data_IF_105368300671
#
_entry.id   IF_105368300671
#
_cell.length_a   1.000
_cell.length_b   1.000
_cell.length_c   1.000
_cell.angle_alpha   90.00
_cell.angle_beta   90.00
_cell.angle_gamma   90.00
#
_symmetry.space_group_name_H-M   'P 1'
#
loop_
_entity.id
_entity.type
_entity.pdbx_description
1 polymer ?
#
# COMPACT_ATOMS: atom_id res chain seq x y z
N UNK A 1 -14.06 -30.81 -21.46
CA UNK A 1 -14.50 -30.93 -19.62
C UNK A 1 -13.23 -30.59 -18.99
N UNK A 2 -12.17 -31.09 -18.58
CA UNK A 2 -10.37 -30.42 -18.37
C UNK A 2 -10.45 -29.37 -18.83
N UNK A 3 -10.05 -28.96 -19.99
CA UNK A 3 -9.66 -27.91 -20.76
C UNK A 3 -10.51 -26.20 -20.46
N UNK A 4 -11.17 -26.81 -19.90
CA UNK A 4 -12.32 -25.30 -19.37
C UNK A 4 -11.96 -25.57 -17.85
N UNK A 5 -12.15 -26.09 -17.49
CA UNK A 5 -11.23 -26.34 -16.03
C UNK A 5 -10.08 -25.57 -15.92
N UNK A 6 -9.37 -25.77 -16.60
CA UNK A 6 -7.99 -25.23 -16.79
C UNK A 6 -7.66 -24.10 -16.84
N UNK A 7 -8.90 -23.46 -17.72
CA UNK A 7 -8.61 -22.19 -18.18
C UNK A 7 -9.15 -21.44 -17.02
N UNK A 8 -10.19 -21.71 -16.72
CA UNK A 8 -10.69 -21.40 -15.01
C UNK A 8 -9.48 -20.84 -13.93
N UNK A 9 -9.16 -21.76 -13.81
CA UNK A 9 -7.87 -21.74 -12.48
C UNK A 9 -6.52 -21.04 -12.97
N UNK A 10 -6.63 -20.72 -14.59
CA UNK A 10 -5.22 -19.83 -14.68
C UNK A 10 -6.17 -18.55 -14.71
N UNK A 11 -7.27 -18.59 -14.81
CA UNK A 11 -7.63 -16.94 -14.94
C UNK A 11 -8.13 -16.33 -13.40
N UNK A 12 -8.53 -17.56 -12.35
CA UNK A 12 -8.12 -17.18 -11.07
C UNK A 12 -6.69 -16.77 -10.18
N UNK A 13 -5.70 -17.57 -11.25
CA UNK A 13 -4.34 -17.33 -10.29
C UNK A 13 -3.95 -16.12 -11.17
N UNK A 14 -4.12 -15.71 -12.16
CA UNK A 14 -3.80 -14.59 -12.47
C UNK A 14 -4.07 -13.49 -11.82
N UNK A 15 -5.97 -13.54 -11.48
CA UNK A 15 -6.75 -11.98 -10.71
C UNK A 15 -5.83 -12.21 -9.41
N UNK A 16 -5.82 -13.05 -8.84
CA UNK A 16 -5.19 -13.23 -7.50
C UNK A 16 -4.00 -12.56 -7.59
N UNK A 17 -3.09 -13.21 -8.58
CA UNK A 17 -1.62 -12.18 -8.65
C UNK A 17 -1.50 -10.77 -8.61
N UNK A 18 -2.94 -10.37 -9.44
CA UNK A 18 -2.95 -8.90 -9.59
C UNK A 18 -3.62 -8.11 -8.17
N UNK A 19 -4.36 -8.49 -7.52
CA UNK A 19 -4.93 -8.18 -6.40
C UNK A 19 -3.77 -8.43 -5.39
N UNK A 20 -2.95 -9.21 -5.08
CA UNK A 20 -1.92 -9.59 -4.32
C UNK A 20 -0.61 -8.00 -4.59
N UNK A 21 -0.29 -8.01 -6.24
CA UNK A 21 0.45 -6.87 -6.18
C UNK A 21 -0.26 -5.51 -5.77
N UNK A 22 -1.20 -5.41 -5.81
CA UNK A 22 -2.13 -4.31 -5.36
C UNK A 22 -2.12 -3.78 -3.68
N UNK A 23 -2.40 -4.88 -3.38
CA UNK A 23 -1.94 -5.04 -1.86
C UNK A 23 -0.74 -4.71 -1.40
N UNK A 24 0.19 -5.39 -2.14
CA UNK A 24 1.83 -4.70 -1.65
C UNK A 24 1.91 -3.65 -2.08
N UNK A 25 1.37 -2.82 -2.82
CA UNK A 25 1.78 -1.54 -3.74
C UNK A 25 1.35 -0.55 -2.69
N UNK A 26 0.21 -0.61 -1.71
CA UNK A 26 -0.49 -0.20 -1.17
C UNK A 26 -0.21 -0.01 0.35
N UNK A 27 0.22 -1.21 0.91
CA UNK A 27 1.16 -1.74 2.17
C UNK A 27 2.16 -1.07 2.11
N UNK A 28 2.96 -1.10 1.20
CA UNK A 28 4.29 -0.32 0.71
C UNK A 28 3.79 1.28 0.48
N UNK A 29 2.65 2.16 0.25
CA UNK A 29 2.39 3.41 0.42
C UNK A 29 2.01 4.35 1.86
N UNK A 30 1.47 2.94 2.49
CA UNK A 30 1.18 3.22 4.17
C UNK A 30 2.54 3.08 5.05
N UNK A 31 3.19 2.31 4.50
CA UNK A 31 4.42 2.26 5.26
C UNK A 31 5.62 3.40 5.13
N UNK A 32 5.17 4.19 3.78
CA UNK A 32 6.14 5.17 3.56
C UNK A 32 5.41 6.74 3.71
N UNK A 33 3.66 6.43 4.47
CA UNK A 33 3.66 7.58 4.97
C UNK A 33 2.90 7.68 6.01
N UNK A 34 3.04 8.72 7.02
CA UNK A 34 2.73 9.05 8.03
C UNK A 34 1.46 10.12 7.85
N UNK A 35 0.66 10.38 8.71
CA UNK A 35 -0.37 12.03 8.92
C UNK A 35 -0.09 12.34 10.22
N UNK A 36 -0.05 13.48 9.64
CA UNK A 36 0.31 14.91 11.05
C UNK A 36 -0.83 14.33 12.07
N UNK A 37 -0.60 14.26 13.48
CA UNK A 37 -2.43 14.30 14.42
C UNK A 37 -2.60 15.36 14.64
N UNK A 38 -1.88 16.64 14.12
CA UNK A 38 -2.35 18.37 14.04
C UNK A 38 -3.51 18.77 13.15
N UNK A 39 -2.97 18.35 11.83
CA UNK A 39 -3.28 18.95 10.50
C UNK A 39 -3.67 18.32 9.36
N UNK A 40 -3.24 16.74 9.81
CA UNK A 40 -3.97 15.52 8.83
C UNK A 40 -3.18 15.76 7.61
N UNK A 41 -1.61 16.33 7.03
CA UNK A 41 -0.92 16.48 6.60
C UNK A 41 -0.35 14.99 5.92
N UNK A 42 -0.14 14.61 4.81
CA UNK A 42 0.25 13.37 4.62
C UNK A 42 2.00 13.50 4.79
N UNK A 43 2.61 13.31 5.14
CA UNK A 43 4.34 13.12 5.31
C UNK A 43 5.06 11.85 4.88
N UNK A 44 5.90 12.02 4.57
CA UNK A 44 6.75 10.70 4.01
C UNK A 44 7.57 10.36 5.15
N UNK A 45 7.44 9.07 5.64
CA UNK A 45 8.30 8.53 6.80
C UNK A 45 9.63 8.41 5.59
N UNK A 46 10.50 9.07 6.39
CA UNK A 46 12.34 9.03 6.48
C UNK A 46 12.46 7.86 7.90
N UNK A 47 13.94 7.60 7.54
CA UNK A 47 14.85 7.63 8.57
C UNK A 47 14.84 8.17 10.09
N UNK A 48 14.12 9.12 10.07
CA UNK A 48 14.50 9.93 11.44
C UNK A 48 13.28 10.03 11.30
N UNK A 49 12.74 10.34 13.15
CA UNK A 49 11.21 10.58 13.53
C UNK A 49 10.69 11.74 12.72
N UNK A 50 9.47 11.41 12.58
CA UNK A 50 8.11 12.45 11.61
C UNK A 50 7.78 13.64 12.19
N UNK A 51 8.18 14.63 11.29
CA UNK A 51 8.20 16.02 11.58
C UNK A 51 6.99 16.63 10.56
N UNK A 52 6.06 17.08 11.04
CA UNK A 52 5.27 17.90 9.98
C UNK A 52 6.06 19.22 10.36
N UNK A 53 6.50 20.11 8.74
CA UNK A 53 7.17 21.64 8.81
C UNK A 53 5.85 22.36 9.03
N UNK A 54 4.05 22.10 8.50
CA UNK A 54 3.46 22.88 8.70
C UNK A 54 3.24 23.05 10.10
N UNK A 55 3.27 22.43 11.36
CA UNK A 55 2.84 22.12 12.38
C UNK A 55 4.16 22.15 13.52
N UNK A 56 5.19 22.50 12.64
CA UNK A 56 6.83 22.65 13.65
C UNK A 56 6.71 21.45 14.66
N UNK A 57 6.44 20.23 14.07
CA UNK A 57 5.90 18.91 15.69
C UNK A 57 6.80 17.64 15.08
N UNK A 58 7.56 17.17 15.75
CA UNK A 58 8.28 15.67 15.76
C UNK A 58 6.79 15.02 16.59
N UNK A 59 6.97 13.76 16.04
CA UNK A 59 5.62 12.58 16.69
C UNK A 59 6.24 11.38 16.03
#
# INVERSE_FOLDING_TARGET
>A
MLLIVSLILIGIMCSMRIVSLHMIEREKIEERYVYCPKCDARIRKGNAAPFCSKCNLIF
#
